data_IF_984833179446
#
_entry.id   IF_984833179446
#
_cell.length_a   1.000
_cell.length_b   1.000
_cell.length_c   1.000
_cell.angle_alpha   90.00
_cell.angle_beta   90.00
_cell.angle_gamma   90.00
#
_symmetry.space_group_name_H-M   'P 1'
#
loop_
_entity.id
_entity.type
_entity.pdbx_description
1 polymer ?
#
# COMPACT_ATOMS: atom_id res chain seq x y z
N UNK A 1 25.25 -31.69 35.22
CA UNK A 1 24.79 -31.23 34.31
C UNK A 1 23.72 -30.47 34.00
N UNK A 2 23.34 -29.34 33.93
CA UNK A 2 22.31 -28.31 33.39
C UNK A 2 21.97 -27.90 32.60
N UNK A 3 21.02 -28.79 31.97
CA UNK A 3 20.20 -28.50 30.91
C UNK A 3 19.59 -27.31 30.77
N UNK A 4 20.17 -26.08 30.49
CA UNK A 4 19.29 -24.66 30.07
C UNK A 4 18.78 -24.92 28.95
N UNK A 5 17.65 -25.34 28.52
CA UNK A 5 17.16 -24.53 27.58
C UNK A 5 15.88 -23.36 27.60
N UNK A 6 17.09 -22.34 27.19
CA UNK A 6 16.45 -21.32 26.80
C UNK A 6 15.28 -20.95 25.50
N UNK A 7 14.07 -21.70 26.13
CA UNK A 7 13.30 -21.41 25.14
C UNK A 7 12.76 -19.81 25.11
N UNK A 8 13.54 -18.95 24.27
CA UNK A 8 13.52 -17.79 23.64
C UNK A 8 11.92 -17.41 23.06
N UNK A 9 11.07 -17.08 23.42
CA UNK A 9 9.81 -17.27 22.98
C UNK A 9 10.24 -15.59 22.63
N UNK A 10 11.00 -15.35 21.24
CA UNK A 10 10.69 -14.32 20.45
C UNK A 10 9.44 -13.84 20.02
N UNK A 11 8.90 -12.72 20.81
CA UNK A 11 7.83 -12.18 19.33
C UNK A 11 8.51 -11.33 18.60
N UNK A 12 8.16 -11.72 16.91
CA UNK A 12 8.45 -11.59 16.08
C UNK A 12 8.73 -10.07 16.10
N UNK A 13 10.05 -9.25 15.73
CA UNK A 13 9.97 -7.79 16.18
C UNK A 13 9.04 -7.40 14.44
N UNK A 14 8.27 -6.40 14.95
CA UNK A 14 7.54 -5.61 13.77
C UNK A 14 8.28 -4.26 13.48
N UNK A 15 8.80 -4.61 11.72
CA UNK A 15 9.15 -3.02 11.18
C UNK A 15 8.27 -2.34 10.83
N UNK A 16 8.84 -1.31 11.14
CA UNK A 16 7.28 -0.24 10.70
C UNK A 16 8.09 0.83 9.14
N UNK A 17 7.23 0.70 8.34
CA UNK A 17 7.63 1.23 7.37
C UNK A 17 6.80 2.45 6.96
N UNK A 18 7.50 3.55 7.04
CA UNK A 18 7.06 5.08 7.31
C UNK A 18 7.60 5.73 5.68
N UNK A 19 6.99 6.25 4.61
CA UNK A 19 7.20 6.89 3.27
C UNK A 19 6.85 8.31 3.60
N UNK A 20 8.06 9.01 3.96
CA UNK A 20 7.40 10.79 4.15
C UNK A 20 7.83 11.53 2.95
N UNK A 21 8.15 12.82 3.17
CA UNK A 21 8.39 14.08 2.15
C UNK A 21 9.50 13.56 1.72
N UNK A 22 10.71 13.23 2.49
CA UNK A 22 11.79 13.03 2.31
C UNK A 22 12.61 12.08 0.92
N UNK A 23 11.27 10.73 1.48
CA UNK A 23 11.32 9.37 0.09
C UNK A 23 9.64 9.46 -0.10
N UNK A 24 8.78 9.89 -0.99
CA UNK A 24 7.82 10.02 -1.51
C UNK A 24 7.63 9.46 -2.41
N UNK A 25 7.16 8.15 -2.34
CA UNK A 25 5.91 7.33 -3.46
C UNK A 25 5.81 8.38 -4.36
N UNK A 26 6.07 8.59 -5.64
CA UNK A 26 5.24 9.22 -6.78
C UNK A 26 4.96 8.02 -8.01
N UNK A 27 3.81 8.05 -8.17
CA UNK A 27 2.95 7.03 -9.29
C UNK A 27 2.50 7.81 -10.53
N UNK A 28 2.11 6.74 -11.43
CA UNK A 28 1.80 7.19 -12.92
C UNK A 28 0.12 7.00 -12.61
N UNK A 29 -0.64 7.31 -12.69
CA UNK A 29 -2.37 6.75 -12.43
C UNK A 29 -2.73 6.63 -13.70
N UNK A 30 -3.21 5.31 -14.71
CA UNK A 30 -4.25 5.06 -15.77
C UNK A 30 -5.18 4.32 -15.22
N UNK A 31 -6.02 5.67 -15.40
CA UNK A 31 -7.80 5.66 -15.52
C UNK A 31 -8.15 4.79 -16.39
N UNK A 32 -8.36 4.01 -16.49
CA UNK A 32 -9.32 3.49 -18.05
C UNK A 32 -10.52 3.69 -17.80
N UNK A 33 -11.02 4.42 -19.42
CA UNK A 33 -12.03 5.04 -19.65
C UNK A 33 -12.72 4.01 -20.81
N UNK A 34 -13.12 2.88 -20.59
CA UNK A 34 -14.33 2.29 -21.71
C UNK A 34 -15.48 2.74 -22.19
N UNK A 35 -16.49 2.20 -22.85
CA UNK A 35 -17.63 2.41 -23.22
C UNK A 35 -17.92 0.71 -23.86
N UNK A 36 -19.45 0.70 -23.79
CA UNK A 36 -19.61 -0.85 -23.87
C UNK A 36 -19.39 -0.96 -25.52
N UNK A 37 -19.43 -2.51 -25.69
CA UNK A 37 -19.05 -3.64 -25.03
C UNK A 37 -17.75 -3.23 -24.29
N UNK A 38 -17.12 -3.83 -23.31
CA UNK A 38 -15.78 -3.77 -22.37
C UNK A 38 -14.79 -4.71 -23.16
N UNK A 39 -15.04 -6.02 -24.17
CA UNK A 39 -14.68 -6.59 -24.86
C UNK A 39 -14.15 -6.32 -26.02
N UNK A 40 -14.85 -5.06 -26.86
CA UNK A 40 -14.71 -4.33 -27.88
C UNK A 40 -14.55 -2.51 -27.55
N UNK A 41 -13.94 -2.19 -27.37
CA UNK A 41 -14.55 -0.47 -26.37
C UNK A 41 -14.03 0.18 -28.18
N UNK A 42 -15.30 1.10 -28.14
CA UNK A 42 -15.61 1.90 -29.13
C UNK A 42 -14.73 3.56 -29.28
N UNK A 43 -15.04 3.72 -27.81
CA UNK A 43 -14.80 5.55 -27.43
C UNK A 43 -14.30 5.39 -26.21
N UNK A 44 -13.43 5.88 -25.53
CA UNK A 44 -13.28 6.74 -24.45
C UNK A 44 -14.30 7.25 -23.48
N UNK A 45 -14.87 7.21 -22.34
CA UNK A 45 -15.60 7.85 -21.94
C UNK A 45 -15.85 7.20 -20.02
N UNK A 46 -15.51 8.27 -19.16
CA UNK A 46 -15.50 7.51 -17.83
C UNK A 46 -17.09 7.28 -17.37
N UNK A 47 -17.37 5.78 -17.88
CA UNK A 47 -18.57 5.51 -17.04
C UNK A 47 -18.02 4.71 -15.92
N UNK A 48 -18.94 4.39 -14.60
CA UNK A 48 -19.56 3.77 -13.38
C UNK A 48 -19.91 2.36 -13.64
N UNK A 49 -18.97 1.42 -12.73
CA UNK A 49 -19.59 0.33 -12.47
C UNK A 49 -20.26 0.33 -11.74
N UNK A 50 -21.62 0.42 -11.51
CA UNK A 50 -22.60 -0.01 -10.44
C UNK A 50 -22.26 -1.39 -9.77
N UNK A 51 -21.94 -1.45 -8.75
CA UNK A 51 -22.15 -2.56 -7.93
C UNK A 51 -22.82 -2.44 -6.19
N UNK A 52 -23.00 -3.89 -6.14
CA UNK A 52 -23.36 -3.43 -4.30
C UNK A 52 -22.38 -3.05 -3.61
N UNK A 53 -22.35 -2.49 -2.44
CA UNK A 53 -21.54 -2.09 -1.25
C UNK A 53 -21.30 -3.45 -0.35
N UNK A 54 -19.62 -3.67 -0.55
CA UNK A 54 -18.99 -5.46 0.33
C UNK A 54 -19.03 -4.93 1.07
N UNK A 55 -18.85 -3.67 1.72
CA UNK A 55 -18.39 -3.44 3.05
C UNK A 55 -19.05 -3.45 4.26
N UNK A 56 -20.15 -3.86 4.34
CA UNK A 56 -21.33 -4.11 5.50
C UNK A 56 -22.32 -2.98 5.56
N UNK A 57 -23.17 -2.39 6.48
CA UNK A 57 -23.85 -1.30 6.72
C UNK A 57 -22.95 0.09 6.68
N UNK A 58 -23.45 1.07 6.15
CA UNK A 58 -22.50 2.36 6.35
C UNK A 58 -22.87 2.68 7.87
N UNK A 59 -22.49 2.88 8.62
CA UNK A 59 -22.53 3.35 9.88
C UNK A 59 -23.53 4.38 10.74
N UNK A 60 -24.17 5.32 9.82
CA UNK A 60 -24.84 6.21 9.61
C UNK A 60 -26.40 5.31 9.25
N UNK A 61 -26.16 3.99 8.40
CA UNK A 61 -27.23 3.74 8.20
C UNK A 61 -28.25 3.00 8.76
N UNK A 62 -29.62 3.49 8.95
CA UNK A 62 -30.26 2.46 9.65
C UNK A 62 -31.51 2.50 8.74
N UNK A 63 -31.26 2.48 7.58
CA UNK A 63 -32.15 2.04 6.71
C UNK A 63 -31.59 0.10 6.52
N UNK A 64 -32.32 -0.41 5.65
CA UNK A 64 -32.20 -1.41 4.91
C UNK A 64 -31.28 -1.57 4.04
N UNK A 65 -30.08 -2.68 3.94
CA UNK A 65 -29.28 -2.78 2.59
C UNK A 65 -29.87 -2.77 1.49
N UNK A 66 -31.00 -2.81 0.84
CA UNK A 66 -31.88 -2.91 -0.12
C UNK A 66 -31.64 -1.79 -1.13
N UNK A 67 -31.62 -0.32 0.18
CA UNK A 67 -32.22 0.89 -0.28
C UNK A 67 -30.21 1.52 -0.78
N UNK A 68 -29.44 0.51 -0.64
CA UNK A 68 -27.68 1.10 -0.84
C UNK A 68 -27.17 0.51 -2.14
N UNK A 69 -27.93 -0.27 -2.57
CA UNK A 69 -27.63 -1.35 -3.55
C UNK A 69 -26.82 -0.64 -5.23
N UNK A 70 -26.46 0.50 -5.15
CA UNK A 70 -25.38 1.09 -6.42
C UNK A 70 -24.28 1.97 -5.75
N UNK A 71 -23.21 1.16 -5.55
CA UNK A 71 -22.19 1.48 -5.29
C UNK A 71 -21.58 1.85 -6.57
N UNK A 72 -20.69 3.07 -7.10
CA UNK A 72 -19.88 3.22 -8.03
C UNK A 72 -18.64 2.63 -7.50
N UNK A 73 -17.84 1.67 -8.21
CA UNK A 73 -16.61 1.37 -8.55
C UNK A 73 -15.83 1.50 -9.61
N UNK A 74 -14.64 2.48 -9.33
CA UNK A 74 -13.54 2.55 -10.22
C UNK A 74 -12.41 2.17 -10.22
N UNK A 75 -11.67 1.65 -11.05
CA UNK A 75 -10.26 0.85 -10.94
C UNK A 75 -9.48 1.51 -11.79
N UNK A 76 -8.28 1.68 -11.38
CA UNK A 76 -7.33 2.51 -12.10
C UNK A 76 -5.99 1.40 -11.69
N UNK A 77 -4.90 1.19 -13.11
CA UNK A 77 -3.36 1.13 -12.46
C UNK A 77 -2.84 2.35 -12.21
N UNK A 78 -2.10 1.35 -11.04
CA UNK A 78 -0.59 2.61 -11.06
C UNK A 78 0.56 2.27 -10.44
N UNK A 79 1.69 2.58 -11.52
CA UNK A 79 2.42 2.60 -11.42
C UNK A 79 4.13 2.98 -11.27
N UNK A 80 4.10 2.62 -10.15
CA UNK A 80 5.63 3.93 -9.04
C UNK A 80 6.44 4.27 -9.91
N UNK A 81 6.93 5.06 -10.14
CA UNK A 81 8.29 5.89 -10.57
C UNK A 81 8.91 6.78 -9.42
N UNK A 82 10.18 6.56 -9.10
CA UNK A 82 11.12 7.12 -8.52
C UNK A 82 11.59 8.22 -9.30
N UNK A 83 11.81 9.99 -8.70
CA UNK A 83 12.42 11.16 -9.11
C UNK A 83 14.21 11.77 -8.72
N UNK A 84 14.28 11.81 -9.69
CA UNK A 84 15.67 12.97 -9.33
C UNK A 84 15.17 14.08 -8.27
N UNK A 85 16.58 14.56 -8.00
CA UNK A 85 16.54 15.85 -7.06
C UNK A 85 15.75 17.00 -7.75
N UNK A 86 15.97 17.15 -9.40
CA UNK A 86 15.67 17.59 -10.27
C UNK A 86 14.19 17.50 -10.71
N UNK A 87 13.54 16.58 -10.41
CA UNK A 87 11.94 16.51 -10.27
C UNK A 87 11.84 15.54 -11.43
N UNK A 88 12.86 14.66 -11.55
CA UNK A 88 12.74 13.59 -13.28
C UNK A 88 12.23 12.61 -12.66
N UNK A 89 11.52 11.79 -13.55
CA UNK A 89 11.67 10.20 -13.36
C UNK A 89 12.94 9.48 -13.30
N UNK A 90 13.04 8.95 -12.60
CA UNK A 90 14.44 8.02 -12.42
C UNK A 90 14.18 6.58 -12.79
N UNK A 91 13.49 5.58 -12.42
CA UNK A 91 13.05 4.69 -12.60
C UNK A 91 11.71 4.51 -12.00
N UNK A 92 11.26 3.22 -13.08
CA UNK A 92 9.80 2.80 -13.30
C UNK A 92 9.82 1.61 -12.19
N UNK A 93 9.16 1.58 -11.38
CA UNK A 93 8.60 0.27 -10.68
C UNK A 93 9.28 0.26 -9.46
N UNK A 94 10.30 1.44 -9.09
CA UNK A 94 11.37 1.53 -7.87
C UNK A 94 10.80 2.58 -7.22
N UNK A 95 10.27 1.90 -5.43
CA UNK A 95 10.16 2.54 -4.37
C UNK A 95 11.16 3.44 -4.21
N UNK A 96 11.01 4.68 -3.36
CA UNK A 96 12.27 5.25 -2.70
C UNK A 96 12.62 4.25 -1.79
N UNK A 97 14.25 4.05 -1.76
CA UNK A 97 14.93 3.46 -0.50
C UNK A 97 14.73 4.32 0.75
N UNK A 98 14.30 3.87 1.64
CA UNK A 98 14.41 3.75 3.49
C UNK A 98 14.91 3.06 4.42
N UNK A 99 15.46 3.64 5.36
CA UNK A 99 15.96 3.70 6.32
C UNK A 99 15.23 2.94 7.29
N UNK A 100 15.08 1.56 7.20
CA UNK A 100 14.23 0.90 8.67
C UNK A 100 15.14 0.51 9.94
N UNK A 101 14.11 0.38 10.79
CA UNK A 101 14.51 0.47 12.36
C UNK A 101 14.24 -1.13 12.75
N UNK A 102 15.37 -1.90 13.09
CA UNK A 102 15.19 -2.92 13.40
C UNK A 102 15.94 -3.64 14.75
N UNK A 103 15.29 -5.17 15.37
CA UNK A 103 15.99 -5.09 16.37
C UNK A 103 16.38 -6.78 16.03
N UNK A 104 17.95 -6.91 16.20
CA UNK A 104 18.35 -7.61 16.24
C UNK A 104 18.47 -8.41 17.36
N UNK A 105 18.49 -10.27 17.28
CA UNK A 105 18.38 -10.67 18.54
C UNK A 105 17.35 -10.19 20.12
N UNK A 106 16.06 -9.61 19.47
CA UNK A 106 15.27 -9.31 20.43
C UNK A 106 15.47 -8.11 20.89
N UNK A 107 16.59 -7.38 21.22
CA UNK A 107 17.03 -6.17 22.18
C UNK A 107 17.98 -5.47 21.36
N UNK A 108 18.61 -6.07 20.52
CA UNK A 108 19.73 -4.91 20.08
C UNK A 108 19.19 -4.20 19.10
N UNK A 109 19.34 -2.73 19.13
CA UNK A 109 18.89 -2.03 17.82
C UNK A 109 19.78 -2.37 16.36
N UNK A 110 19.05 -2.28 15.86
CA UNK A 110 19.50 -2.31 13.97
C UNK A 110 18.93 -1.29 13.10
N UNK A 111 19.85 -0.87 11.86
CA UNK A 111 19.06 -0.15 10.98
C UNK A 111 19.76 -0.56 9.68
N UNK A 112 19.04 -0.78 8.55
CA UNK A 112 19.03 -1.19 7.22
C UNK A 112 17.98 -0.50 6.03
N UNK A 113 18.89 -0.21 5.02
CA UNK A 113 18.50 0.32 3.97
C UNK A 113 17.01 -0.78 2.96
N UNK A 114 16.07 -0.41 3.37
CA UNK A 114 14.75 -1.42 2.51
C UNK A 114 14.58 -1.09 0.87
N UNK A 115 15.05 -1.50 0.17
CA UNK A 115 14.83 -1.22 -1.13
C UNK A 115 13.51 -2.31 -1.77
N UNK A 116 12.51 -1.54 -2.20
CA UNK A 116 11.19 -2.11 -2.98
C UNK A 116 10.93 -1.99 -4.32
N UNK A 117 11.18 -3.17 -4.89
CA UNK A 117 10.32 -2.92 -6.34
C UNK A 117 8.98 -3.66 -6.74
N UNK A 118 8.12 -3.25 -7.41
CA UNK A 118 6.89 -3.57 -7.97
C UNK A 118 7.45 -4.82 -8.87
N UNK A 119 6.51 -5.90 -8.71
CA UNK A 119 6.96 -7.09 -9.21
C UNK A 119 6.81 -7.11 -10.58
N UNK A 120 7.79 -7.76 -11.53
CA UNK A 120 7.92 -7.67 -13.15
C UNK A 120 7.45 -9.36 -13.39
N UNK A 121 6.72 -9.58 -14.42
CA UNK A 121 6.69 -10.94 -15.41
C UNK A 121 6.50 -10.60 -16.54
N UNK A 122 7.46 -11.44 -16.88
CA UNK A 122 8.35 -11.74 -18.57
C UNK A 122 8.72 -10.40 -19.05
N UNK A 123 9.84 -9.44 -17.99
CA UNK A 123 9.89 -8.27 -18.87
C UNK A 123 8.94 -7.10 -17.79
N UNK A 124 7.96 -7.36 -17.85
CA UNK A 124 6.48 -6.45 -17.65
C UNK A 124 6.27 -5.89 -16.39
N UNK A 125 6.45 -4.44 -15.77
CA UNK A 125 5.81 -4.58 -14.30
C UNK A 125 4.51 -4.91 -14.40
N UNK A 126 4.24 -5.22 -13.28
CA UNK A 126 2.86 -5.01 -12.33
C UNK A 126 2.64 -4.55 -11.62
N UNK A 127 1.71 -3.17 -12.27
CA UNK A 127 0.90 -2.24 -12.00
C UNK A 127 -0.11 -2.57 -10.69
N UNK A 128 -0.06 -1.87 -9.55
CA UNK A 128 -1.04 -1.90 -8.44
C UNK A 128 -2.75 -1.73 -8.82
N UNK A 129 -3.37 -1.99 -8.37
CA UNK A 129 -4.81 -1.75 -8.59
C UNK A 129 -5.25 -0.34 -8.14
N UNK A 130 -5.35 0.10 -8.11
CA UNK A 130 -6.24 1.54 -7.37
C UNK A 130 -7.95 1.70 -7.28
N UNK A 131 -8.60 0.55 -6.65
CA UNK A 131 -10.06 0.64 -6.12
C UNK A 131 -10.32 1.82 -5.61
N UNK A 132 -11.26 2.70 -6.11
CA UNK A 132 -12.44 3.06 -5.89
C UNK A 132 -13.50 3.20 -5.60
N UNK A 133 -14.61 2.75 -4.32
CA UNK A 133 -15.64 2.33 -4.00
C UNK A 133 -16.33 4.27 -3.61
N UNK A 134 -17.80 4.70 -3.81
CA UNK A 134 -18.40 5.32 -3.78
C UNK A 134 -20.13 4.99 -3.48
N UNK A 135 -19.85 5.86 -2.16
CA UNK A 135 -21.97 5.64 -2.79
C UNK A 135 -22.47 7.05 -3.02
N UNK A 136 -23.46 7.49 -3.61
CA UNK A 136 -23.67 8.51 -3.55
C UNK A 136 -25.08 8.47 -3.50
N UNK A 137 -25.32 8.99 -1.99
CA UNK A 137 -26.89 9.67 -2.05
C UNK A 137 -26.65 10.87 -1.35
N UNK A 138 -27.23 11.78 -1.90
CA UNK A 138 -27.01 12.97 -1.15
C UNK A 138 -27.69 13.11 -0.06
N UNK A 139 -28.45 12.27 0.75
CA UNK A 139 -28.63 12.44 1.98
C UNK A 139 -29.37 11.01 2.62
N UNK A 140 -28.44 10.48 3.04
CA UNK A 140 -28.69 9.20 4.06
C UNK A 140 -29.52 9.49 5.29
N UNK A 141 -30.75 8.86 5.41
CA UNK A 141 -31.70 8.92 6.58
C UNK A 141 -30.86 8.48 7.02
N UNK A 142 -31.18 9.26 8.67
CA UNK A 142 -30.58 8.81 9.80
C UNK A 142 -28.93 9.68 9.88
N UNK A 143 -28.08 10.03 8.63
CA UNK A 143 -26.79 10.74 9.35
C UNK A 143 -27.23 12.26 9.77
N UNK A 144 -27.56 12.30 10.76
CA UNK A 144 -27.70 14.39 11.21
C UNK A 144 -26.32 14.97 10.69
N UNK A 145 -26.38 15.91 9.83
CA UNK A 145 -25.18 16.84 9.62
C UNK A 145 -25.92 17.58 8.19
N UNK A 146 -25.02 18.69 7.99
CA UNK A 146 -25.32 19.07 6.28
C UNK A 146 -25.24 18.13 5.17
N UNK A 147 -25.52 18.32 4.27
CA UNK A 147 -26.07 17.45 2.95
C UNK A 147 -24.98 16.76 2.54
N UNK A 148 -24.88 15.64 2.19
CA UNK A 148 -24.48 15.00 0.90
C UNK A 148 -22.99 14.89 1.16
N UNK A 149 -22.46 13.93 2.45
CA UNK A 149 -21.09 13.25 2.55
C UNK A 149 -20.93 11.89 1.84
N UNK A 150 -20.63 11.70 0.44
CA UNK A 150 -20.21 10.59 -0.13
C UNK A 150 -19.22 9.75 0.70
N UNK A 151 -19.66 8.20 0.72
CA UNK A 151 -18.77 7.72 1.49
C UNK A 151 -17.56 7.17 0.49
N UNK A 152 -16.63 7.14 1.14
CA UNK A 152 -15.29 6.39 -0.16
C UNK A 152 -14.46 5.61 0.85
N UNK A 153 -14.36 4.01 0.00
CA UNK A 153 -13.13 3.32 0.09
C UNK A 153 -12.31 3.66 -0.98
N UNK A 154 -11.48 3.58 -0.70
CA UNK A 154 -9.93 3.50 -1.85
C UNK A 154 -8.67 2.33 -0.95
N UNK A 155 -8.52 1.38 -1.88
CA UNK A 155 -7.35 0.54 -1.81
C UNK A 155 -6.51 0.77 -2.94
N UNK A 156 -5.15 0.86 -2.56
CA UNK A 156 -4.45 0.30 -3.09
C UNK A 156 -3.58 -0.71 -2.87
N UNK A 157 -3.96 -1.88 -4.05
CA UNK A 157 -3.56 -2.80 -4.51
C UNK A 157 -2.04 -3.70 -4.54
N UNK A 158 -1.25 -4.64 -4.38
CA UNK A 158 -0.31 -5.03 -5.75
C UNK A 158 0.97 -5.78 -4.73
N UNK A 159 1.81 -6.06 -5.17
CA UNK A 159 2.96 -6.38 -5.12
C UNK A 159 4.26 -5.92 -4.95
N UNK A 160 5.13 -5.99 -4.36
CA UNK A 160 6.50 -5.73 -4.32
C UNK A 160 7.59 -7.19 -3.95
N UNK A 161 8.82 -6.66 -4.61
CA UNK A 161 10.00 -7.90 -3.96
C UNK A 161 11.06 -6.74 -3.35
N UNK A 162 11.26 -7.15 -2.05
CA UNK A 162 11.53 -6.53 -0.81
C UNK A 162 13.27 -6.98 -1.25
N UNK A 163 14.26 -5.82 -0.62
CA UNK A 163 15.50 -6.16 -0.37
C UNK A 163 16.27 -5.57 0.75
N UNK A 164 17.17 -5.83 1.26
CA UNK A 164 17.78 -5.33 2.46
C UNK A 164 19.57 -4.72 2.01
N UNK A 165 19.99 -3.54 2.56
CA UNK A 165 21.04 -3.62 2.11
C UNK A 165 21.73 -2.68 3.49
N UNK A 166 22.85 -2.49 3.77
CA UNK A 166 23.64 -1.57 4.61
C UNK A 166 23.13 -1.68 6.18
N UNK A 167 22.69 -2.83 6.45
CA UNK A 167 23.03 -3.19 7.55
C UNK A 167 23.80 -2.76 9.18
N UNK A 168 22.88 -2.18 9.69
CA UNK A 168 24.27 -1.71 11.33
C UNK A 168 23.64 -2.43 12.36
N UNK A 169 24.17 -2.84 13.03
CA UNK A 169 23.97 -3.46 14.30
C UNK A 169 24.60 -3.29 15.38
N UNK A 170 23.77 -2.12 16.45
CA UNK A 170 24.60 -1.94 17.82
C UNK A 170 25.74 -0.87 16.92
N UNK A 171 25.84 -0.14 16.17
CA UNK A 171 26.82 0.68 15.27
C UNK A 171 27.58 0.01 14.65
N UNK A 172 27.72 -1.42 14.39
CA UNK A 172 28.53 -2.21 14.09
C UNK A 172 27.93 -2.66 12.28
N UNK A 173 28.89 -1.99 11.21
CA UNK A 173 27.90 -2.52 9.95
C UNK A 173 28.42 -3.62 9.59
N UNK A 174 27.27 -4.61 9.23
CA UNK A 174 26.82 -6.19 8.95
C UNK A 174 27.12 -6.21 7.36
N UNK A 175 28.06 -6.76 6.20
CA UNK A 175 27.66 -7.20 5.13
C UNK A 175 26.73 -8.14 4.86
N UNK A 176 25.58 -7.78 4.12
CA UNK A 176 24.84 -8.62 3.23
C UNK A 176 24.96 -9.15 2.27
N UNK A 177 25.75 -8.71 1.52
CA UNK A 177 26.43 -9.30 0.00
C UNK A 177 24.47 -8.55 -0.83
N UNK A 178 25.18 -8.90 -1.76
CA UNK A 178 24.33 -8.08 -3.01
C UNK A 178 22.98 -8.80 -3.22
N UNK A 179 23.03 -9.94 -2.65
CA UNK A 179 21.76 -10.92 -2.96
C UNK A 179 20.44 -10.88 -1.92
N UNK A 180 20.38 -10.14 -0.80
CA UNK A 180 19.59 -10.06 0.24
C UNK A 180 18.34 -9.59 0.24
N UNK A 181 17.35 -10.80 0.12
CA UNK A 181 16.11 -10.45 -0.56
C UNK A 181 14.74 -11.13 0.41
N UNK A 182 13.93 -10.96 0.00
CA UNK A 182 12.06 -11.83 0.74
C UNK A 182 12.52 -12.41 -0.16
N UNK A 183 12.12 -13.93 0.33
CA UNK A 183 11.95 -15.39 -0.52
C UNK A 183 11.44 -15.34 -1.91
N UNK A 184 10.03 -14.46 -1.71
CA UNK A 184 9.25 -14.07 -2.31
C UNK A 184 8.44 -12.65 -2.22
N UNK A 185 7.72 -12.33 -3.25
CA UNK A 185 7.01 -11.06 -3.35
C UNK A 185 6.23 -11.22 -1.90
N UNK A 186 5.71 -10.03 -1.53
CA UNK A 186 5.17 -9.20 -0.43
C UNK A 186 3.97 -8.46 -0.96
N UNK A 187 2.78 -8.76 -0.26
CA UNK A 187 1.26 -8.16 -0.52
C UNK A 187 1.31 -6.95 -0.17
N UNK A 188 0.62 -6.07 -0.92
CA UNK A 188 0.74 -4.76 -0.33
C UNK A 188 -0.67 -3.86 -0.36
N UNK A 189 -1.44 -3.79 0.58
CA UNK A 189 -2.81 -3.11 0.78
C UNK A 189 -2.86 -1.31 1.42
N UNK A 190 -3.00 -0.69 0.83
CA UNK A 190 -3.12 0.28 1.46
C UNK A 190 -4.20 1.02 1.25
N UNK A 191 -5.01 1.61 2.78
CA UNK A 191 -6.32 1.62 2.75
C UNK A 191 -6.02 3.44 2.87
N UNK A 192 -7.61 3.90 2.18
CA UNK A 192 -7.62 5.18 2.60
C UNK A 192 -7.71 5.72 3.97
N UNK A 193 -7.01 6.06 4.93
CA UNK A 193 -7.40 6.24 6.05
C UNK A 193 -7.55 8.05 6.47
N UNK A 194 -8.09 8.59 7.84
CA UNK A 194 -8.44 10.06 7.74
C UNK A 194 -6.96 11.01 7.40
N UNK A 195 -6.75 11.82 6.70
CA UNK A 195 -8.21 12.25 5.77
C UNK A 195 -8.15 12.13 4.29
N UNK A 196 -8.11 10.90 3.92
CA UNK A 196 -7.61 10.51 2.80
C UNK A 196 -8.57 11.38 1.78
N UNK A 197 -8.64 11.59 0.73
CA UNK A 197 -9.61 12.17 0.06
C UNK A 197 -9.09 11.33 -1.68
N UNK A 198 -9.83 10.52 -2.65
CA UNK A 198 -9.79 10.14 -4.25
C UNK A 198 -9.56 11.07 -4.49
N UNK A 199 -8.13 11.29 -5.30
CA UNK A 199 -7.70 12.44 -5.94
C UNK A 199 -7.51 13.81 -5.39
N UNK A 200 -7.28 14.08 -4.18
CA UNK A 200 -6.88 15.43 -3.46
C UNK A 200 -5.33 14.37 -2.86
N UNK A 201 -5.52 13.05 -2.79
CA UNK A 201 -4.42 12.44 -1.78
C UNK A 201 -5.08 12.70 0.04
N UNK A 202 -4.02 12.34 0.59
CA UNK A 202 -4.18 12.35 2.30
C UNK A 202 -2.85 10.82 2.40
N UNK A 203 -3.08 10.69 3.41
CA UNK A 203 -2.88 9.27 4.38
C UNK A 203 -3.37 8.26 3.85
N UNK A 204 -2.23 6.79 3.57
CA UNK A 204 -3.08 5.61 3.38
C UNK A 204 -2.16 5.43 4.64
N UNK A 205 -2.98 3.51 4.52
CA UNK A 205 -2.42 3.03 5.85
C UNK A 205 -2.61 1.43 5.72
N UNK A 206 -1.29 0.89 6.15
CA UNK A 206 -2.01 -0.73 7.02
C UNK A 206 -1.42 -1.06 7.94
N UNK A 207 -2.48 -1.19 8.87
CA UNK A 207 -2.12 -1.95 10.00
C UNK A 207 -3.38 -2.33 11.07
N UNK A 208 -3.45 -2.51 11.97
CA UNK A 208 -4.30 -2.90 12.61
C UNK A 208 -5.34 -1.76 13.39
N UNK A 209 -6.26 -2.02 13.72
CA UNK A 209 -7.31 -0.71 14.18
C UNK A 209 -7.43 0.89 13.21
N UNK A 210 -6.92 0.39 12.23
CA UNK A 210 -7.05 1.56 11.16
C UNK A 210 -8.23 2.10 10.91
N UNK A 211 -8.83 3.40 11.03
CA UNK A 211 -10.07 4.03 10.96
C UNK A 211 -10.35 4.82 9.87
N UNK A 212 -11.15 4.63 8.46
CA UNK A 212 -11.39 5.14 7.40
C UNK A 212 -11.44 7.10 7.79
N UNK A 213 -12.19 7.94 7.25
CA UNK A 213 -12.18 9.49 7.21
C UNK A 213 -13.06 10.10 8.32
N UNK A 214 -14.49 9.52 8.34
CA UNK A 214 -15.29 9.65 9.44
C UNK A 214 -14.77 9.35 10.85
N UNK A 215 -13.59 8.22 11.12
CA UNK A 215 -13.19 7.74 12.20
C UNK A 215 -14.07 6.47 12.48
N UNK A 216 -14.51 5.90 11.09
CA UNK A 216 -15.12 4.17 11.33
C UNK A 216 -13.88 3.43 11.03
N UNK A 217 -14.03 2.22 12.15
CA UNK A 217 -12.84 0.85 11.24
C UNK A 217 -13.15 0.61 10.45
N UNK A 218 -12.05 0.56 9.69
CA UNK A 218 -11.85 -0.26 8.29
C UNK A 218 -11.67 -1.28 8.43
N UNK A 219 -13.04 -2.34 7.41
CA UNK A 219 -13.02 -3.68 7.23
C UNK A 219 -12.63 -3.86 5.64
N UNK A 220 -12.49 -5.57 5.77
CA UNK A 220 -12.71 -5.85 4.61
C UNK A 220 -14.35 -6.54 3.97
N UNK A 221 -14.32 -6.87 3.16
CA UNK A 221 -15.57 -7.15 2.00
C UNK A 221 -16.23 -8.14 3.12
N UNK A 222 -17.79 -7.90 3.32
CA UNK A 222 -18.65 -8.66 3.90
C UNK A 222 -19.08 -10.15 2.84
N UNK A 223 -18.48 -10.58 1.77
CA UNK A 223 -18.68 -11.59 0.37
C UNK A 223 -17.53 -11.02 -0.44
N UNK A 224 -17.95 -12.51 -1.25
CA UNK A 224 -17.10 -11.50 -2.72
C UNK A 224 -16.81 -10.76 -3.06
N UNK A 225 -16.63 -10.13 -3.72
CA UNK A 225 -16.43 -9.15 -5.11
C UNK A 225 -17.59 -9.84 -5.90
N UNK A 226 -19.12 -8.94 -6.44
CA UNK A 226 -19.25 -9.40 -7.84
C UNK A 226 -19.55 -8.15 -8.47
N UNK A 227 -19.12 -8.18 -9.69
CA UNK A 227 -18.92 -6.82 -10.95
C UNK A 227 -19.70 -7.27 -12.03
N UNK A 228 -20.93 -6.56 -12.86
CA UNK A 228 -20.68 -7.24 -13.78
C UNK A 228 -19.95 -6.86 -15.29
N UNK A 229 -19.44 -5.55 -14.46
CA UNK A 229 -18.39 -5.19 -15.13
C UNK A 229 -16.57 -5.56 -15.19
N UNK A 230 -16.03 -6.35 -14.33
CA UNK A 230 -15.20 -6.72 -13.79
C UNK A 230 -14.76 -8.01 -13.06
N UNK A 231 -15.06 -9.00 -14.24
CA UNK A 231 -15.58 -10.05 -13.72
C UNK A 231 -13.90 -10.74 -13.11
N UNK A 232 -13.20 -10.37 -13.57
CA UNK A 232 -11.74 -10.62 -12.79
C UNK A 232 -11.51 -10.52 -11.19
N UNK A 233 -12.41 -9.63 -10.99
CA UNK A 233 -12.89 -9.85 -9.74
C UNK A 233 -13.69 -10.52 -8.81
N UNK A 234 -14.41 -11.21 -9.31
CA UNK A 234 -15.95 -12.15 -9.04
C UNK A 234 -15.42 -13.73 -8.60
N UNK A 235 -15.80 -13.38 -6.98
CA UNK A 235 -15.39 -14.25 -5.95
C UNK A 235 -14.31 -14.02 -5.36
N UNK A 236 -13.95 -12.87 -5.50
CA UNK A 236 -12.58 -12.70 -4.70
C UNK A 236 -13.68 -12.12 -3.31
N UNK A 237 -12.85 -11.93 -2.39
CA UNK A 237 -12.76 -10.89 -1.07
C UNK A 237 -11.79 -9.78 -0.77
N UNK A 238 -11.97 -8.74 -0.26
CA UNK A 238 -11.09 -7.97 0.11
C UNK A 238 -10.86 -8.27 1.47
N UNK A 239 -9.84 -8.83 2.09
CA UNK A 239 -9.16 -8.79 3.22
C UNK A 239 -9.43 -7.34 4.44
N UNK A 240 -9.66 -7.93 5.72
CA UNK A 240 -9.54 -6.84 6.71
C UNK A 240 -8.04 -6.18 7.01
N UNK A 241 -7.77 -4.80 6.33
CA UNK A 241 -6.77 -4.21 6.55
C UNK A 241 -5.72 -4.73 8.01
N UNK A 242 -4.89 -5.48 7.67
CA UNK A 242 -4.00 -5.78 7.99
C UNK A 242 -2.43 -5.45 7.60
N UNK A 243 -1.16 -5.45 8.70
CA UNK A 243 -0.18 -4.88 7.90
C UNK A 243 0.88 -5.97 6.64
N UNK A 244 1.85 -5.43 6.54
CA UNK A 244 2.43 -6.27 5.43
C UNK A 244 3.22 -7.27 6.10
N UNK A 245 2.73 -8.65 5.22
CA UNK A 245 3.76 -9.94 5.86
C UNK A 245 4.96 -9.96 4.73
N UNK A 246 6.16 -9.73 5.89
CA UNK A 246 7.50 -9.93 5.13
C UNK A 246 8.00 -11.24 4.71
N UNK A 247 7.76 -11.92 3.75
CA UNK A 247 8.45 -13.58 4.20
C UNK A 247 9.61 -13.54 4.87
N UNK A 248 10.20 -14.85 4.70
CA UNK A 248 11.77 -14.92 5.27
C UNK A 248 13.01 -14.41 4.21
N UNK A 249 14.02 -13.78 4.54
CA UNK A 249 15.11 -13.64 3.74
C UNK A 249 16.00 -14.40 3.22
N UNK A 250 16.55 -14.36 2.24
CA UNK A 250 17.07 -15.19 1.40
C UNK A 250 18.65 -14.55 1.14
N UNK A 251 19.32 -15.08 1.02
CA UNK A 251 21.02 -14.78 0.04
C UNK A 251 21.76 -13.90 0.88
N UNK A 252 21.54 -13.57 2.21
CA UNK A 252 22.06 -12.24 2.77
C UNK A 252 23.19 -13.22 3.25
N UNK A 253 24.23 -12.14 3.38
CA UNK A 253 25.69 -12.81 4.13
C UNK A 253 26.77 -12.62 3.07
N UNK A 254 28.31 -12.24 2.97
CA UNK A 254 29.50 -12.22 2.12
C UNK A 254 30.36 -13.26 3.28
N UNK A 255 31.33 -13.86 1.64
CA UNK A 255 32.59 -14.71 2.48
C UNK A 255 32.46 -15.55 3.08
N UNK A 256 30.93 -16.29 3.10
CA UNK A 256 30.46 -17.95 3.32
C UNK A 256 29.92 -17.51 4.33
N UNK A 257 29.43 -16.88 4.87
CA UNK A 257 28.73 -16.46 6.42
C UNK A 257 27.19 -16.48 5.42
N UNK A 258 26.02 -17.28 6.57
CA UNK A 258 24.49 -17.04 5.65
C UNK A 258 24.17 -16.39 6.85
N UNK A 259 23.83 -14.94 6.80
CA UNK A 259 23.01 -14.06 7.55
C UNK A 259 21.41 -14.09 7.11
N UNK A 260 20.82 -15.04 6.78
CA UNK A 260 19.24 -15.10 6.51
C UNK A 260 18.84 -15.52 7.29
N UNK A 261 19.07 -16.07 8.76
CA UNK A 261 18.26 -16.23 9.55
C UNK A 261 18.37 -15.44 10.24
N UNK A 262 19.38 -13.98 11.08
CA UNK A 262 19.43 -13.54 11.26
C UNK A 262 18.36 -12.06 11.01
N UNK A 263 18.45 -12.05 9.38
CA UNK A 263 17.51 -10.66 9.18
C UNK A 263 16.63 -11.20 8.66
N UNK A 264 15.80 -12.62 9.20
CA UNK A 264 14.83 -12.99 8.87
C UNK A 264 14.05 -12.78 10.12
N UNK A 265 14.87 -12.78 11.07
CA UNK A 265 14.86 -12.76 12.75
C UNK A 265 14.02 -11.44 12.96
N UNK A 266 14.99 -10.68 12.28
CA UNK A 266 14.66 -8.79 12.66
C UNK A 266 13.40 -8.63 11.85
N UNK A 267 13.50 -8.93 10.59
CA UNK A 267 12.84 -7.76 9.56
C UNK A 267 11.28 -8.93 8.52
N UNK A 268 11.09 -10.33 9.08
CA UNK A 268 10.25 -10.82 8.67
C UNK A 268 8.90 -10.81 9.49
N UNK A 269 7.80 -11.40 9.52
CA UNK A 269 6.40 -11.57 10.19
C UNK A 269 5.71 -10.78 9.38
N UNK A 270 4.42 -11.73 10.02
CA UNK A 270 2.78 -10.44 9.52
C UNK A 270 2.44 -9.41 10.02
N UNK A 271 1.51 -8.48 9.21
CA UNK A 271 1.00 -7.95 9.84
C UNK A 271 2.26 -6.53 10.16
N UNK A 272 3.50 -6.74 9.34
CA UNK A 272 4.04 -5.40 9.68
C UNK A 272 3.60 -4.11 9.46
N UNK A 273 3.40 -2.78 9.90
CA UNK A 273 2.92 -1.88 9.57
C UNK A 273 3.14 -0.74 8.53
N UNK A 274 2.20 -0.24 7.79
CA UNK A 274 2.82 0.64 7.24
C UNK A 274 2.05 1.79 6.73
N UNK A 275 2.62 3.41 6.15
CA UNK A 275 1.96 4.35 6.35
C UNK A 275 2.46 5.02 4.88
N UNK A 276 2.26 5.28 4.29
CA UNK A 276 2.57 6.42 3.43
C UNK A 276 1.19 7.86 3.26
N UNK A 277 1.80 8.58 2.65
CA UNK A 277 1.31 10.03 2.21
C UNK A 277 0.83 10.25 0.39
N UNK A 278 -0.37 10.61 0.37
CA UNK A 278 -0.72 10.77 -1.29
C UNK A 278 -0.66 12.22 -1.27
N UNK A 279 0.26 12.54 -2.42
CA UNK A 279 -0.29 13.83 -2.86
C UNK A 279 -1.67 14.05 -4.34
N UNK A 280 -1.68 14.87 -4.36
CA UNK A 280 -2.90 15.41 -5.26
C UNK A 280 -2.48 14.42 -6.45
N UNK A 281 -3.01 13.88 -7.55
CA UNK A 281 -2.37 13.59 -8.66
C UNK A 281 -2.17 14.78 -9.55
N UNK A 282 -0.99 14.88 -10.48
CA UNK A 282 -0.99 16.23 -11.70
C UNK A 282 -1.99 15.42 -12.87
N UNK A 283 -2.62 15.97 -13.67
CA UNK A 283 -3.44 15.24 -14.74
C UNK A 283 -2.32 16.36 -15.56
N UNK A 284 -1.06 15.59 -16.16
CA UNK A 284 -0.64 15.66 -17.19
C UNK A 284 -0.41 14.41 -18.55
N UNK A 285 -0.70 14.89 -19.76
CA UNK A 285 -0.70 13.79 -20.97
C UNK A 285 1.24 13.36 -20.31
N UNK A 286 0.93 11.88 -20.22
CA UNK A 286 1.86 11.32 -20.41
C UNK A 286 2.21 10.24 -21.29
N UNK A 287 3.34 9.38 -22.18
CA UNK A 287 3.93 8.74 -23.24
C UNK A 287 3.54 7.27 -22.62
N UNK A 288 2.53 6.98 -22.78
CA UNK A 288 2.11 5.53 -22.31
C UNK A 288 3.43 4.02 -22.84
N UNK A 289 4.06 4.36 -23.74
CA UNK A 289 5.24 3.80 -24.01
C UNK A 289 6.61 4.21 -23.53
N UNK A 290 6.93 5.37 -23.19
CA UNK A 290 7.84 6.01 -22.42
C UNK A 290 7.72 6.40 -21.36
N UNK A 291 7.37 6.01 -19.96
CA UNK A 291 6.85 6.48 -18.58
C UNK A 291 8.06 7.51 -18.07
N UNK A 292 9.22 7.75 -18.41
CA UNK A 292 10.68 8.20 -18.39
C UNK A 292 10.11 10.02 -18.41
N UNK A 293 9.48 10.32 -19.56
CA UNK A 293 9.51 11.14 -20.45
C UNK A 293 8.60 12.32 -19.70
N UNK A 294 9.16 13.25 -19.34
CA UNK A 294 8.54 14.21 -18.78
C UNK A 294 9.34 15.60 -19.65
N UNK A 295 8.76 16.41 -20.41
CA UNK A 295 9.25 17.42 -21.41
C UNK A 295 8.98 18.82 -20.76
N UNK A 296 8.44 19.09 -19.73
CA UNK A 296 7.79 20.43 -19.14
C UNK A 296 7.87 20.14 -17.75
N UNK A 297 8.67 21.66 -17.08
CA UNK A 297 8.12 21.77 -15.48
C UNK A 297 7.20 21.54 -14.91
N UNK A 298 6.09 22.47 -15.51
CA UNK A 298 4.35 22.10 -15.48
C UNK A 298 3.98 21.22 -15.23
N UNK A 299 4.30 20.03 -15.69
CA UNK A 299 3.68 18.71 -15.54
C UNK A 299 4.40 17.59 -14.67
N UNK A 300 5.30 17.94 -14.36
CA UNK A 300 6.72 17.17 -13.85
C UNK A 300 6.04 16.53 -12.19
N UNK A 301 6.16 15.69 -11.82
CA UNK A 301 5.23 15.04 -10.50
C UNK A 301 6.02 16.36 -9.33
N UNK A 302 5.32 17.20 -8.49
CA UNK A 302 5.24 18.14 -7.94
C UNK A 302 6.15 17.16 -6.15
N UNK A 303 6.55 18.14 -5.60
CA UNK A 303 7.55 17.27 -4.20
C UNK A 303 6.04 16.95 -3.25
N UNK A 304 6.24 15.69 -2.45
CA UNK A 304 5.02 15.39 -1.92
C UNK A 304 4.73 15.77 -0.54
N UNK A 305 3.14 15.62 0.04
CA UNK A 305 3.41 16.10 1.39
C UNK A 305 4.10 15.36 2.10
N UNK A 306 3.75 16.17 3.58
CA UNK A 306 4.42 15.40 5.20
C UNK A 306 3.91 14.38 5.39
N UNK A 307 4.44 13.75 6.15
CA UNK A 307 4.41 11.76 6.39
C UNK A 307 3.20 12.73 7.89
N UNK A 308 2.51 11.51 7.68
CA UNK A 308 1.58 11.08 8.95
C UNK A 308 2.36 10.73 10.42
N UNK A 309 2.44 11.92 11.42
CA UNK A 309 2.98 10.66 12.46
C UNK A 309 2.78 9.40 12.60
N UNK A 310 3.42 8.67 13.32
CA UNK A 310 3.15 7.44 13.92
C UNK A 310 2.16 7.35 14.60
N UNK A 311 1.19 6.17 14.49
CA UNK A 311 -0.01 5.69 15.44
C UNK A 311 1.17 5.85 16.57
N UNK A 312 -0.09 5.82 18.03
CA UNK A 312 0.58 5.55 18.87
C UNK A 312 0.57 3.71 18.51
N UNK A 313 1.73 2.89 19.12
CA UNK A 313 1.58 1.45 19.57
C UNK A 313 -0.03 0.88 20.12
N UNK A 314 -0.39 -0.16 19.38
CA UNK A 314 -0.90 -1.31 20.47
C UNK A 314 -0.74 -1.04 22.13
N UNK A 315 -1.39 -0.65 22.74
CA UNK A 315 -1.44 -0.91 23.91
C UNK A 315 -0.41 -2.29 24.44
N UNK A 316 0.86 -2.11 24.90
CA UNK A 316 1.85 -3.09 25.29
C UNK A 316 3.22 -3.68 23.78
N UNK A 317 2.95 -3.37 22.78
CA UNK A 317 4.04 -2.14 21.96
C UNK A 317 5.25 -1.86 22.12
N UNK A 318 6.36 -1.63 22.24
CA UNK A 318 7.11 -0.92 22.22
C UNK A 318 8.00 -1.00 20.68
N UNK A 319 8.53 -0.02 20.56
CA UNK A 319 9.39 0.42 18.83
C UNK A 319 10.27 -0.50 18.37
#
# INVERSE_FOLDING_TARGET
>A
MVSSTQGAVSRRSKTYITLGPDNPIIGILRYARFNDPIENPTRYSARVANVDWPFGPVPCATVPVDQYKKTRIDLSDLTVVTITDDGKPKEVGALPDTTVRLVAFGSIPATATLSMKMVRENGAIQPWTVATWVTGATNFPGCDGPTANSYFRTLIAGQVQISLSDLVVDGVPVDLGPSCRAAHPADVWLWGVKPYIPLQGGSLGQYEGVVDRNGDPLRGSTGPLDSPYYQELNGKSIPDPRGVDIPPFIGCGSGGDDLSPLVTAMASGPNNPVRVNQGGPMFTPYDPDDLLKCDSPSRCPLPAPAAPEMPPLPDGETP
#
